data_IF_474113748740
#
_entry.id   IF_474113748740
#
_cell.length_a   1.000
_cell.length_b   1.000
_cell.length_c   1.000
_cell.angle_alpha   90.00
_cell.angle_beta   90.00
_cell.angle_gamma   90.00
#
_symmetry.space_group_name_H-M   'P 1'
#
loop_
_entity.id
_entity.type
_entity.pdbx_description
1 polymer ?
#
# COMPACT_ATOMS: atom_id res chain seq x y z
N UNK A 1 -1.34 5.32 5.18
CA UNK A 1 -0.57 4.21 6.12
C UNK A 1 -1.07 4.26 7.23
N UNK A 2 -0.02 5.22 8.20
CA UNK A 2 -0.03 5.68 9.99
C UNK A 2 -2.04 5.84 10.32
N UNK A 3 -2.79 6.53 9.28
CA UNK A 3 -4.02 6.44 9.71
C UNK A 3 -4.96 4.73 10.07
N UNK A 4 -4.15 3.92 8.99
CA UNK A 4 -4.76 2.93 8.69
C UNK A 4 -4.63 1.52 9.59
N UNK A 5 -2.76 1.84 10.66
CA UNK A 5 -2.25 0.86 11.32
C UNK A 5 -3.07 1.36 12.53
N UNK A 6 -2.93 2.83 12.85
CA UNK A 6 -3.59 3.46 14.72
C UNK A 6 -5.31 2.68 14.65
N UNK A 7 -6.05 3.17 13.67
CA UNK A 7 -7.43 2.86 13.45
C UNK A 7 -7.67 0.72 13.28
N UNK A 8 -6.79 0.29 13.01
CA UNK A 8 -6.90 -1.60 13.39
C UNK A 8 -6.58 -1.79 14.15
N UNK A 9 -5.47 -0.53 14.86
CA UNK A 9 -4.70 -1.56 16.40
C UNK A 9 -3.33 -1.99 15.80
N UNK A 10 -3.47 -2.38 14.69
CA UNK A 10 -2.15 -3.21 14.15
C UNK A 10 -1.40 -3.25 14.61
N UNK A 11 -0.30 -4.10 15.41
CA UNK A 11 0.56 -4.59 16.20
C UNK A 11 1.72 -5.56 15.37
N UNK A 12 0.60 -6.72 14.22
CA UNK A 12 2.12 -7.71 13.84
C UNK A 12 1.96 -7.11 12.20
N UNK A 13 3.84 -6.57 11.39
CA UNK A 13 3.54 -6.89 10.18
C UNK A 13 2.50 -7.47 9.14
N UNK A 14 2.30 -8.82 9.81
CA UNK A 14 1.52 -9.37 8.57
C UNK A 14 0.27 -8.66 8.29
N UNK A 15 -0.44 -7.89 9.65
CA UNK A 15 -2.00 -7.59 9.54
C UNK A 15 -2.15 -6.70 8.19
N UNK A 16 -1.01 -6.05 7.81
CA UNK A 16 -0.45 -4.84 6.83
C UNK A 16 -0.95 -5.53 5.48
N UNK A 17 -0.99 -6.74 5.02
CA UNK A 17 -1.60 -7.11 3.55
C UNK A 17 -3.30 -6.48 3.40
N UNK A 18 -3.86 -6.37 4.88
CA UNK A 18 -5.34 -5.95 4.33
C UNK A 18 -5.26 -4.64 4.47
N UNK A 19 -3.92 -3.73 3.82
CA UNK A 19 -3.80 -2.43 3.17
C UNK A 19 -4.43 -1.98 2.22
N UNK A 20 -5.72 -1.20 1.76
CA UNK A 20 -5.88 -0.90 0.59
C UNK A 20 -6.56 0.19 0.46
N UNK A 21 -5.82 1.39 0.61
CA UNK A 21 -6.05 2.59 0.77
C UNK A 21 -6.39 3.38 -0.54
N UNK A 22 -6.99 3.97 -1.25
CA UNK A 22 -6.78 4.83 -2.92
C UNK A 22 -5.88 4.09 -3.99
N UNK A 23 -6.49 2.62 -4.18
CA UNK A 23 -5.59 2.18 -4.99
C UNK A 23 -4.42 1.25 -4.90
N UNK A 24 -3.73 1.23 -3.62
CA UNK A 24 -2.47 0.76 -2.92
C UNK A 24 -3.22 -0.77 -2.79
N UNK A 25 -2.26 -1.60 -3.46
CA UNK A 25 -2.29 -3.06 -2.65
C UNK A 25 -1.02 -3.48 -2.36
N UNK A 26 -1.19 -4.55 -1.35
CA UNK A 26 0.21 -5.49 -0.74
C UNK A 26 0.42 -6.55 -1.78
N UNK A 27 1.89 -5.95 -2.23
CA UNK A 27 2.54 -7.03 -3.32
C UNK A 27 3.43 -8.26 -2.41
N UNK A 28 2.52 -9.03 -1.58
CA UNK A 28 3.39 -10.47 -1.36
C UNK A 28 4.59 -10.67 -2.14
N UNK A 29 4.57 -10.91 -3.01
CA UNK A 29 5.63 -11.43 -4.18
C UNK A 29 6.67 -10.56 -3.82
N UNK A 30 6.81 -8.97 -3.79
CA UNK A 30 7.37 -8.48 -3.84
C UNK A 30 7.71 -8.08 -2.21
N UNK A 31 7.43 -8.40 -1.50
CA UNK A 31 7.46 -8.16 0.14
C UNK A 31 8.52 -9.32 0.73
N UNK A 32 9.06 -8.03 2.02
CA UNK A 32 10.23 -9.49 3.11
C UNK A 32 9.09 -9.32 4.58
N UNK A 33 9.34 -9.46 5.32
CA UNK A 33 8.68 -9.34 7.12
C UNK A 33 9.34 -7.78 6.88
N UNK A 34 10.64 -7.21 7.18
CA UNK A 34 11.09 -6.26 7.20
C UNK A 34 10.34 -4.96 6.22
N UNK A 35 10.75 -5.48 4.80
CA UNK A 35 9.93 -4.44 3.57
C UNK A 35 8.57 -4.70 3.01
N UNK A 36 7.31 -4.52 3.64
CA UNK A 36 6.44 -4.40 3.05
C UNK A 36 6.44 -3.41 1.74
N UNK A 37 5.58 -4.43 0.62
CA UNK A 37 5.63 -3.46 -0.66
C UNK A 37 4.13 -3.06 -0.69
N UNK A 38 3.99 -2.04 -1.43
CA UNK A 38 2.43 -1.70 -1.43
C UNK A 38 2.58 -1.05 -3.22
N UNK A 39 2.39 -1.46 -4.10
CA UNK A 39 1.72 -1.37 -5.73
C UNK A 39 0.50 -0.27 -5.56
N UNK A 40 0.89 1.18 -6.25
CA UNK A 40 -0.25 1.91 -6.41
C UNK A 40 -0.86 1.96 -8.15
N UNK A 41 -1.96 1.50 -8.04
CA UNK A 41 -2.34 2.11 -10.12
C UNK A 41 -2.02 3.40 -10.11
N UNK A 42 -1.40 3.94 -10.52
CA UNK A 42 -1.21 5.37 -10.80
C UNK A 42 -1.75 5.25 -12.45
N UNK A 43 -2.45 5.43 -13.18
CA UNK A 43 -3.09 5.87 -14.49
C UNK A 43 -2.23 7.15 -14.72
N UNK A 44 -1.00 7.20 -15.34
CA UNK A 44 -0.24 8.23 -15.46
C UNK A 44 -0.79 8.19 -16.78
N UNK A 45 -1.66 9.55 -16.64
CA UNK A 45 -2.06 10.33 -17.82
C UNK A 45 -0.83 11.33 -18.01
N UNK A 46 -0.22 11.16 -18.84
CA UNK A 46 0.18 12.32 -19.40
C UNK A 46 -0.46 13.94 -19.97
N UNK A 47 -0.34 14.89 -19.08
CA UNK A 47 -0.60 15.58 -19.23
C UNK A 47 -0.01 16.30 -20.77
N UNK A 48 -1.10 16.39 -21.67
CA UNK A 48 -0.33 16.99 -22.84
C UNK A 48 -0.83 18.54 -22.56
N UNK A 49 0.41 18.60 -23.20
CA UNK A 49 1.40 20.05 -22.62
C UNK A 49 0.64 20.69 -24.19
N UNK A 50 -0.07 21.60 -23.05
CA UNK A 50 -1.02 22.80 -23.97
C UNK A 50 0.08 23.82 -25.22
#
# INVERSE_FOLDING_TARGET
MTKFIIQNQITDPKDLINFNLDGYKFSKPDSTYENPVFIGNFNYQPHQSF
#
